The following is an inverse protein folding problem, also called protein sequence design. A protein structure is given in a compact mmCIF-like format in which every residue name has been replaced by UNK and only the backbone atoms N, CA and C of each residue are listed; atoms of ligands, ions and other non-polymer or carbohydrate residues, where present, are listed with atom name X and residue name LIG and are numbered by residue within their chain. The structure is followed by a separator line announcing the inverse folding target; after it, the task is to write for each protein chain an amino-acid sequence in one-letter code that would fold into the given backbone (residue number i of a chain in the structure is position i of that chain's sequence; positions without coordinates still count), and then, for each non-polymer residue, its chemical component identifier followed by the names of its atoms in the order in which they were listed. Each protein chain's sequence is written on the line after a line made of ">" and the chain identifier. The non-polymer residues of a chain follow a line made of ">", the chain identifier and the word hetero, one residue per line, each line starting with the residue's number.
data_IF_086727111929
#
_entry.id   IF_086727111929
#
_cell.length_a   1.000
_cell.length_b   1.000
_cell.length_c   1.000
_cell.angle_alpha   90.00
_cell.angle_beta   90.00
_cell.angle_gamma   90.00
#
_symmetry.space_group_name_H-M   'P 1'
#
loop_
_entity.id
_entity.type
_entity.pdbx_description
1 polymer ?
#
# COMPACT_ATOMS: atom_id res chain seq x y z
N UNK A 1 -45.83 -0.30 11.71
CA UNK A 1 -44.79 1.19 12.29
C UNK A 1 -43.58 0.46 12.30
N UNK A 2 -43.03 0.48 10.89
CA UNK A 2 -41.58 0.44 10.55
C UNK A 2 -40.36 0.89 10.98
N UNK A 3 -40.14 0.30 11.76
CA UNK A 3 -38.98 0.79 13.00
C UNK A 3 -37.35 0.66 11.93
N UNK A 4 -37.22 1.67 10.86
CA UNK A 4 -36.46 1.44 9.96
C UNK A 4 -35.50 3.05 10.67
N UNK A 5 -34.42 1.87 11.63
CA UNK A 5 -33.16 2.94 12.46
C UNK A 5 -31.82 3.15 10.94
N UNK A 6 -31.96 4.57 11.07
CA UNK A 6 -31.15 5.25 10.34
C UNK A 6 -29.73 4.17 10.38
N UNK A 7 -28.84 3.76 8.96
CA UNK A 7 -27.78 3.03 9.80
C UNK A 7 -26.44 3.61 9.98
N UNK A 8 -26.25 3.49 11.61
CA UNK A 8 -25.56 4.39 12.62
C UNK A 8 -24.33 4.39 11.70
N UNK A 9 -23.17 5.70 11.92
CA UNK A 9 -22.28 6.13 11.17
C UNK A 9 -21.23 5.20 12.05
N UNK A 10 -20.58 4.28 11.49
CA UNK A 10 -19.00 3.63 12.74
C UNK A 10 -18.16 4.12 12.79
N UNK A 11 -17.90 4.68 14.12
CA UNK A 11 -16.52 5.69 13.89
C UNK A 11 -15.53 4.41 13.60
N UNK A 12 -15.08 5.22 13.00
CA UNK A 12 -13.18 4.78 12.26
C UNK A 12 -12.27 4.11 12.97
N UNK A 13 -12.20 4.61 14.50
CA UNK A 13 -11.03 4.02 14.98
C UNK A 13 -10.66 2.83 15.43
N UNK A 14 -11.57 1.90 14.98
CA UNK A 14 -11.53 0.30 15.11
C UNK A 14 -12.11 -0.54 14.12
N UNK A 15 -12.27 -0.60 12.42
CA UNK A 15 -12.44 -1.45 11.62
C UNK A 15 -12.24 -2.32 12.01
N UNK A 16 -13.27 -3.82 11.57
CA UNK A 16 -13.34 -4.93 11.33
C UNK A 16 -12.23 -5.46 10.66
N UNK A 17 -11.65 -7.04 10.72
CA UNK A 17 -10.68 -7.63 10.02
C UNK A 17 -11.87 -7.81 8.51
N UNK A 18 -13.31 -7.29 8.54
CA UNK A 18 -14.22 -7.51 7.24
C UNK A 18 -13.86 -6.46 6.36
N UNK A 19 -13.89 -5.70 7.29
CA UNK A 19 -13.90 -4.16 6.55
C UNK A 19 -12.91 -3.82 5.81
N UNK A 20 -11.62 -4.01 6.77
CA UNK A 20 -10.02 -3.57 5.94
C UNK A 20 -10.52 -4.57 4.68
N UNK A 21 -11.14 -5.93 4.45
CA UNK A 21 -11.01 -6.76 3.30
C UNK A 21 -11.74 -5.82 2.09
N UNK A 22 -13.19 -5.77 2.57
CA UNK A 22 -13.69 -5.00 1.87
C UNK A 22 -13.35 -3.70 1.17
N UNK A 23 -12.72 -3.22 1.97
CA UNK A 23 -11.55 -1.70 1.32
C UNK A 23 -10.47 -2.28 0.25
N UNK A 24 -9.70 -3.14 0.63
CA UNK A 24 -8.86 -3.90 -0.55
C UNK A 24 -9.48 -4.43 -1.97
N UNK A 25 -10.78 -4.50 -1.29
CA UNK A 25 -11.45 -5.25 -2.64
C UNK A 25 -12.13 -4.02 -3.85
N UNK A 26 -12.42 -3.05 -2.84
CA UNK A 26 -12.81 -1.78 -3.25
C UNK A 26 -11.76 -1.01 -3.93
N UNK A 27 -10.77 -1.01 -3.77
CA UNK A 27 -9.18 -0.37 -3.90
C UNK A 27 -8.91 -1.16 -5.41
N UNK A 28 -8.98 -2.70 -5.34
CA UNK A 28 -8.93 -3.58 -6.41
C UNK A 28 -9.98 -3.28 -7.63
N UNK A 29 -10.93 -2.29 -7.37
CA UNK A 29 -12.19 -2.57 -8.93
C UNK A 29 -11.84 -1.08 -8.84
N UNK A 30 -11.87 -0.27 -8.03
CA UNK A 30 -11.81 1.47 -8.22
C UNK A 30 -10.66 2.33 -8.40
N UNK A 31 -9.93 1.79 -7.38
CA UNK A 31 -8.44 2.34 -7.30
C UNK A 31 -7.72 2.07 -8.31
N UNK A 32 -8.23 1.39 -9.81
CA UNK A 32 -6.97 1.85 -10.89
C UNK A 32 -7.66 3.55 -11.56
N UNK A 33 -8.81 3.96 -11.42
CA UNK A 33 -9.04 4.71 -11.67
C UNK A 33 -8.53 6.21 -11.17
N UNK A 34 -8.11 5.91 -9.98
CA UNK A 34 -6.78 7.29 -9.49
C UNK A 34 -5.65 6.89 -9.93
N UNK A 35 -4.99 5.83 -10.23
CA UNK A 35 -3.87 5.42 -10.59
C UNK A 35 -3.95 5.94 -12.41
N UNK A 36 -4.88 6.15 -12.86
CA UNK A 36 -4.72 7.07 -14.15
C UNK A 36 -4.54 9.03 -13.94
N UNK A 37 -4.22 9.40 -12.53
CA UNK A 37 -4.03 10.68 -12.04
C UNK A 37 -2.33 10.06 -12.54
N UNK A 38 -1.62 11.48 -13.30
CA UNK A 38 0.06 11.64 -13.31
C UNK A 38 0.60 11.54 -12.19
N UNK A 39 0.04 12.44 -10.69
CA UNK A 39 0.60 12.41 -9.80
C UNK A 39 0.67 11.33 -8.44
N UNK A 40 -0.71 10.67 -8.85
CA UNK A 40 -0.57 9.46 -8.10
C UNK A 40 0.07 8.13 -8.25
N UNK A 41 0.82 7.78 -7.65
CA UNK A 41 1.60 6.71 -7.58
C UNK A 41 1.31 5.42 -7.40
N UNK A 42 0.55 5.53 -5.94
CA UNK A 42 -0.63 3.88 -5.57
C UNK A 42 -1.52 4.54 -4.85
N UNK A 43 -2.12 3.37 -4.62
CA UNK A 43 -3.41 3.59 -3.32
C UNK A 43 -3.45 2.17 -2.82
N UNK A 44 -3.73 2.26 -1.59
CA UNK A 44 -3.51 1.36 -0.43
C UNK A 44 -4.51 2.03 0.99
N UNK A 45 -4.13 0.97 1.61
CA UNK A 45 -4.99 1.29 2.86
C UNK A 45 -4.00 1.07 3.85
N UNK A 46 -4.15 1.90 5.00
CA UNK A 46 -3.20 2.39 5.80
C UNK A 46 -3.94 2.86 6.97
N UNK A 47 -2.91 3.39 8.33
CA UNK A 47 -3.84 4.27 9.18
C UNK A 47 -3.44 5.69 8.58
N UNK A 48 -4.28 6.62 9.34
CA UNK A 48 -3.81 8.28 8.64
C UNK A 48 -2.55 8.81 9.29
N UNK A 49 -2.14 9.29 8.79
CA UNK A 49 -0.82 10.20 9.44
C UNK A 49 -1.16 11.52 9.11
N UNK A 50 -0.97 12.03 10.70
CA UNK A 50 -1.24 13.44 11.26
C UNK A 50 0.26 14.37 11.50
N UNK A 51 1.02 15.30 11.00
CA UNK A 51 2.20 15.67 11.42
C UNK A 51 2.97 14.54 11.72
N UNK A 52 3.15 13.78 10.74
CA UNK A 52 4.30 13.06 10.69
C UNK A 52 3.93 12.08 11.65
N UNK A 53 3.36 11.59 12.34
CA UNK A 53 2.72 10.93 13.36
C UNK A 53 1.59 9.73 12.92
N UNK A 54 1.86 8.15 12.81
CA UNK A 54 0.50 7.09 12.85
C UNK A 54 -0.58 7.30 14.11
N UNK A 55 -1.77 7.56 13.34
CA UNK A 55 -2.67 7.35 14.49
C UNK A 55 -3.68 6.19 14.17
N UNK A 56 -4.26 5.96 15.08
CA UNK A 56 -5.20 4.47 15.38
C UNK A 56 -6.25 4.74 14.05
N UNK A 57 -6.39 5.69 13.53
CA UNK A 57 -7.84 5.79 12.88
C UNK A 57 -7.06 5.22 11.61
N UNK A 58 -7.97 4.30 10.49
CA UNK A 58 -7.82 3.48 9.16
C UNK A 58 -8.23 4.87 7.90
N UNK A 59 -7.46 4.78 6.90
CA UNK A 59 -7.83 5.79 5.69
C UNK A 59 -7.45 5.04 4.69
N UNK A 60 -8.20 5.36 3.48
CA UNK A 60 -7.67 5.28 1.70
C UNK A 60 -5.99 6.20 1.93
N UNK A 61 -5.17 5.22 1.47
CA UNK A 61 -4.24 6.11 1.21
C UNK A 61 -3.56 6.19 -0.06
N UNK A 62 -3.59 7.28 -0.39
CA UNK A 62 -2.87 7.93 -1.50
C UNK A 62 -1.13 8.29 -1.52
N UNK A 63 -0.76 7.68 -2.07
CA UNK A 63 0.78 8.27 -2.39
C UNK A 63 0.98 8.96 -3.81
N UNK A 64 1.68 10.18 -3.61
CA UNK A 64 1.67 10.66 -4.77
C UNK A 64 3.31 11.43 -4.58
N UNK A 65 3.76 11.39 -6.05
CA UNK A 65 4.97 12.44 -6.23
C UNK A 65 4.79 13.94 -5.58
N UNK A 66 4.20 14.36 -5.65
CA UNK A 66 4.31 16.02 -5.11
C UNK A 66 2.78 16.34 -4.39
N UNK A 67 2.71 16.54 -3.23
CA UNK A 67 1.80 17.72 -2.72
C UNK A 67 1.92 19.23 -3.34
N UNK A 68 0.17 19.11 -4.25
CA UNK A 68 -0.04 20.23 -4.47
C UNK A 68 -0.63 21.40 -4.06
N UNK A 69 -0.84 22.54 -4.27
CA UNK A 69 -2.04 23.61 -3.80
C UNK A 69 -3.07 23.25 -4.69
N UNK A 70 -4.12 23.67 -4.68
CA UNK A 70 -5.33 23.36 -5.25
C UNK A 70 -5.36 24.47 -6.83
N UNK A 71 -4.74 25.38 -7.00
CA UNK A 71 -4.88 26.24 -7.67
C UNK A 71 -4.23 25.86 -8.73
N UNK A 72 -2.66 24.73 -8.73
CA UNK A 72 -1.71 24.05 -9.45
C UNK A 72 -2.27 22.31 -9.88
N UNK A 73 -3.51 22.53 -9.04
CA UNK A 73 -3.60 20.87 -10.24
C UNK A 73 -3.83 20.93 -10.99
N UNK A 74 -4.83 21.76 -11.52
CA UNK A 74 -5.31 22.04 -12.93
C UNK A 74 -4.15 22.36 -13.73
N UNK A 75 -3.00 22.92 -13.53
CA UNK A 75 -1.78 23.26 -14.51
C UNK A 75 -1.04 21.67 -14.67
N UNK A 76 -0.88 21.08 -13.87
CA UNK A 76 -0.66 19.41 -13.92
C UNK A 76 -1.03 18.50 -14.61
N UNK A 77 -1.95 18.96 -14.71
CA UNK A 77 -3.14 17.72 -15.35
C UNK A 77 -3.64 16.69 -14.27
N UNK A 78 -3.46 17.27 -13.05
CA UNK A 78 -3.96 16.36 -11.74
C UNK A 78 -5.09 16.66 -11.23
N UNK A 79 -6.28 15.58 -10.11
CA UNK A 79 -7.60 16.28 -9.64
C UNK A 79 -6.94 16.33 -8.24
N UNK A 80 -8.01 16.99 -7.28
CA UNK A 80 -7.90 16.83 -6.39
C UNK A 80 -8.63 15.24 -6.27
N UNK A 81 -8.53 14.92 -4.86
CA UNK A 81 -8.14 13.68 -4.36
C UNK A 81 -9.62 14.18 -3.60
N UNK A 82 -10.78 13.31 -2.99
CA UNK A 82 -11.63 12.94 -2.66
C UNK A 82 -11.33 12.70 -1.11
N UNK A 83 -11.68 14.01 0.28
CA UNK A 83 -11.60 13.75 1.28
C UNK A 83 -12.18 12.87 2.25
N UNK A 84 -12.99 11.95 1.28
CA UNK A 84 -13.38 10.27 2.04
C UNK A 84 -14.34 10.23 0.68
N UNK A 85 -14.07 8.68 1.59
CA UNK A 85 -14.65 7.43 0.54
C UNK A 85 -15.98 6.76 0.97
N UNK A 86 -16.79 6.80 0.09
CA UNK A 86 -17.64 5.44 0.82
C UNK A 86 -17.79 4.10 0.17
N UNK A 87 -17.85 3.47 1.05
CA UNK A 87 -17.33 2.23 0.73
C UNK A 87 -18.55 1.07 1.40
N UNK A 88 -19.90 0.37 0.43
CA UNK A 88 -20.85 0.09 1.04
C UNK A 88 -21.41 0.78 2.31
N UNK A 89 -21.24 1.33 3.67
CA UNK A 89 -22.18 1.29 4.56
C UNK A 89 -20.89 2.21 5.50
N UNK A 90 -19.97 2.20 5.02
CA UNK A 90 -18.39 3.01 5.86
C UNK A 90 -17.90 4.05 4.97
N UNK A 91 -18.32 5.16 5.68
CA UNK A 91 -17.05 6.79 5.20
C UNK A 91 -15.56 6.51 5.88
N UNK A 92 -14.69 6.41 4.83
CA UNK A 92 -13.38 6.39 5.10
C UNK A 92 -12.28 7.63 4.84
N UNK A 93 -11.63 8.20 5.52
CA UNK A 93 -11.31 9.14 5.39
C UNK A 93 -10.24 8.98 4.42
N UNK A 94 -9.16 9.53 3.35
CA UNK A 94 -8.66 9.58 2.45
C UNK A 94 -7.20 10.11 3.70
N UNK A 95 -5.88 9.44 3.19
CA UNK A 95 -4.67 10.16 3.73
C UNK A 95 -3.72 10.02 2.17
N UNK A 96 -3.14 11.41 2.19
CA UNK A 96 -2.27 11.96 1.01
C UNK A 96 -1.04 12.01 1.65
N UNK A 97 -0.07 10.87 1.02
CA UNK A 97 1.25 10.86 1.30
C UNK A 97 2.08 11.71 0.15
N UNK A 98 3.14 12.38 0.53
CA UNK A 98 3.83 12.51 -1.04
C UNK A 98 5.57 11.64 -0.56
N UNK A 99 6.02 10.92 -1.25
CA UNK A 99 7.14 10.22 -1.38
C UNK A 99 7.62 10.45 -3.10
N UNK A 100 9.01 10.65 -2.50
CA UNK A 100 9.91 10.53 -3.54
C UNK A 100 10.65 8.57 -3.98
N UNK A 101 10.79 8.59 -4.93
CA UNK A 101 11.37 7.05 -5.39
C UNK A 101 12.82 7.11 -5.76
N UNK A 102 13.48 6.38 -5.52
CA UNK A 102 15.05 6.53 -6.26
C UNK A 102 15.62 5.20 -6.03
N UNK A 103 15.46 4.40 -7.28
CA UNK A 103 16.36 3.09 -7.63
C UNK A 103 17.55 3.14 -6.84
N UNK A 104 17.86 2.37 -5.54
CA UNK A 104 18.93 1.93 -5.08
C UNK A 104 19.10 0.30 -5.25
N UNK A 105 20.70 0.01 -5.96
CA UNK A 105 21.01 -0.96 -5.98
C UNK A 105 22.50 -1.46 -5.41
N UNK A 106 22.45 -2.50 -4.73
CA UNK A 106 23.64 -2.53 -3.89
C UNK A 106 24.25 -4.11 -4.87
N UNK A 107 25.72 -3.72 -5.34
CA UNK A 107 26.25 -4.87 -5.99
C UNK A 107 26.57 -5.99 -4.80
N UNK A 108 26.27 -7.15 -4.92
CA UNK A 108 26.20 -8.15 -3.71
C UNK A 108 27.00 -9.04 -4.26
N UNK A 109 28.74 -9.04 -3.64
CA UNK A 109 29.59 -10.29 -4.25
C UNK A 109 29.00 -11.62 -4.17
N UNK A 110 29.55 -12.36 -5.57
CA UNK A 110 29.04 -13.52 -5.70
C UNK A 110 29.56 -14.32 -4.49
N UNK A 111 28.82 -15.03 -3.78
CA UNK A 111 28.90 -15.83 -2.52
C UNK A 111 29.53 -17.29 -2.82
N UNK A 112 30.67 -17.11 -2.88
CA UNK A 112 32.21 -18.41 -2.81
C UNK A 112 30.72 -19.72 -2.87
N UNK A 113 30.68 -20.81 -3.34
CA UNK A 113 30.27 -21.80 -2.84
C UNK A 113 30.93 -22.52 -1.62
N UNK A 114 29.63 -22.78 -0.75
CA UNK A 114 30.47 -23.97 0.13
C UNK A 114 31.09 -25.23 -0.18
N UNK A 115 32.44 -25.26 0.45
CA UNK A 115 33.34 -26.24 0.20
C UNK A 115 32.17 -27.88 0.15
N UNK A 116 31.30 -27.71 0.90
CA UNK A 116 30.30 -28.76 1.42
C UNK A 116 30.09 -29.15 0.35
N UNK A 117 29.34 -28.44 -0.72
CA UNK A 117 28.35 -28.91 -1.42
C UNK A 117 28.75 -28.71 -3.01
N UNK A 118 30.44 -28.62 -3.19
CA UNK A 118 31.27 -28.41 -4.56
C UNK A 118 31.34 -29.76 -4.64
N UNK A 119 30.73 -30.12 -5.86
CA UNK A 119 30.94 -31.07 -7.01
C UNK A 119 32.36 -31.71 -7.41
N UNK A 120 32.40 -32.77 -6.86
CA UNK A 120 33.42 -33.66 -6.93
C UNK A 120 33.24 -34.93 -7.87
N UNK A 121 34.24 -34.32 -9.08
CA UNK A 121 34.65 -34.78 -10.61
C UNK A 121 36.22 -35.03 -10.91
N UNK A 122 37.17 -36.25 -10.46
CA UNK A 122 36.74 -37.31 -10.40
C UNK A 122 36.57 -37.39 -8.72
N UNK A 123 35.77 -38.65 -7.78
CA UNK A 123 35.33 -38.13 -6.39
C UNK A 123 36.77 -38.92 -5.99
N UNK A 124 37.01 -37.90 -4.68
CA UNK A 124 38.88 -38.09 -4.24
C UNK A 124 38.50 -38.89 -2.44
N UNK A 125 39.70 -39.23 -2.24
CA UNK A 125 39.40 -40.09 -0.95
C UNK A 125 38.97 -38.77 0.27
N UNK A 126 38.05 -39.36 1.15
CA UNK A 126 37.62 -38.43 2.19
C UNK A 126 36.28 -37.74 1.92
N UNK A 127 35.39 -37.76 0.66
CA UNK A 127 34.26 -37.76 0.48
C UNK A 127 33.15 -38.82 0.66
N UNK A 128 32.38 -38.48 1.59
CA UNK A 128 30.99 -39.96 2.17
C UNK A 128 29.86 -39.45 0.73
N UNK A 129 29.68 -40.79 0.46
CA UNK A 129 28.16 -40.83 -0.42
C UNK A 129 27.13 -41.62 0.28
N UNK A 130 26.04 -40.86 0.88
CA UNK A 130 25.10 -41.27 1.40
C UNK A 130 23.99 -42.02 0.03
N UNK A 131 23.18 -43.13 0.56
CA UNK A 131 21.93 -42.90 -0.41
C UNK A 131 20.62 -42.79 0.28
#
# INVERSE_FOLDING_TARGET
>A
MSNSQPAGERKLGNLSAKDTRTLREFIRVRGQAYLKDPNVSSIGVGYKVVDGKTTDQIAVQFTVHRKLPMDELARQGTHALPDSIEVEQLTVPTDVLEVSYVPSYVLVPEVAPKIRTRRHDPVVPGVSISM
#
